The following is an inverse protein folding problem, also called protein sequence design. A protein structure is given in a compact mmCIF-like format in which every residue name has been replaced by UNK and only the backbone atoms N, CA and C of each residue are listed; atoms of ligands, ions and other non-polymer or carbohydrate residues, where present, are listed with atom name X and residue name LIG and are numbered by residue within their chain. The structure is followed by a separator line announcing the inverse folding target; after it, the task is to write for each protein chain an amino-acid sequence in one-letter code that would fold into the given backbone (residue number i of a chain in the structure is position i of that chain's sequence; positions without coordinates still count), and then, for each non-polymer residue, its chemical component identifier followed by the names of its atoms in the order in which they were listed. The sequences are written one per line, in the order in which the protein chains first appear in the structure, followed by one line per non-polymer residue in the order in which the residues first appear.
data_IF_548787048194
#
_entry.id   IF_548787048194
#
_cell.length_a   1.000
_cell.length_b   1.000
_cell.length_c   1.000
_cell.angle_alpha   90.00
_cell.angle_beta   90.00
_cell.angle_gamma   90.00
#
_symmetry.space_group_name_H-M   'P 1'
#
loop_
_entity.id
_entity.type
_entity.pdbx_description
1 polymer ?
#
# COMPACT_ATOMS: atom_id res chain seq x y z
N UNK A 1 -14.00 14.26 -0.81
CA UNK A 1 -14.48 14.51 -1.49
C UNK A 1 -14.07 15.43 -2.59
N UNK A 2 -13.65 16.72 -3.04
CA UNK A 2 -13.28 17.23 -4.14
C UNK A 2 -11.91 17.03 -4.62
N UNK A 3 -11.11 16.24 -4.25
CA UNK A 3 -9.99 15.26 -4.62
C UNK A 3 -10.57 14.52 -5.62
N UNK A 4 -10.99 13.73 -4.92
CA UNK A 4 -11.69 12.11 -5.42
C UNK A 4 -12.37 12.80 -6.39
N UNK A 5 -13.12 13.48 -6.90
CA UNK A 5 -14.04 14.01 -7.86
C UNK A 5 -12.84 14.25 -9.29
N UNK A 6 -12.20 15.38 -8.43
CA UNK A 6 -11.01 15.76 -9.52
C UNK A 6 -10.45 14.46 -10.14
N UNK A 7 -9.98 13.33 -9.39
CA UNK A 7 -9.69 12.59 -9.90
C UNK A 7 -9.92 11.56 -11.23
N UNK A 8 -11.22 11.25 -10.71
CA UNK A 8 -12.37 11.03 -11.56
C UNK A 8 -12.57 11.63 -12.51
N UNK A 9 -12.67 13.13 -13.07
CA UNK A 9 -12.80 13.81 -13.88
C UNK A 9 -11.96 13.75 -14.75
N UNK A 10 -10.40 13.16 -14.65
CA UNK A 10 -9.23 13.15 -15.24
C UNK A 10 -9.38 11.68 -15.44
N UNK A 11 -9.75 10.88 -15.28
CA UNK A 11 -9.64 9.35 -15.40
C UNK A 11 -8.79 8.36 -14.86
N UNK A 12 -8.26 9.32 -13.15
CA UNK A 12 -7.80 8.52 -12.31
C UNK A 12 -8.09 7.51 -11.56
N UNK A 13 -9.24 7.84 -11.27
CA UNK A 13 -10.11 6.77 -10.84
C UNK A 13 -11.02 7.05 -11.58
N UNK A 14 -11.43 5.39 -11.23
CA UNK A 14 -13.01 4.74 -11.60
C UNK A 14 -14.35 5.16 -10.84
N UNK A 15 -15.38 5.51 -11.40
CA UNK A 15 -16.72 5.45 -11.04
C UNK A 15 -16.96 5.21 -9.73
N UNK A 16 -16.62 3.86 -9.07
CA UNK A 16 -16.58 3.15 -8.25
C UNK A 16 -15.32 3.48 -7.67
N UNK A 17 -15.07 4.13 -6.52
CA UNK A 17 -13.58 4.53 -6.45
C UNK A 17 -13.03 3.30 -4.89
N UNK A 18 -13.66 2.13 -4.90
CA UNK A 18 -13.43 1.46 -3.65
C UNK A 18 -11.98 0.94 -3.75
N UNK A 19 -11.61 0.35 -4.75
CA UNK A 19 -10.28 -0.38 -4.73
C UNK A 19 -9.53 0.65 -4.31
N UNK A 20 -9.60 1.60 -4.72
CA UNK A 20 -8.51 2.63 -4.56
C UNK A 20 -8.16 3.08 -3.22
N UNK A 21 -9.57 3.65 -2.85
CA UNK A 21 -10.27 4.45 -1.58
C UNK A 21 -9.50 3.46 0.02
N UNK A 22 -10.07 2.41 -0.76
CA UNK A 22 -10.29 0.87 0.43
C UNK A 22 -8.93 0.03 0.22
N UNK A 23 -7.73 0.28 -0.24
CA UNK A 23 -6.71 0.18 -0.34
C UNK A 23 -6.57 -1.43 -1.28
N UNK A 24 -7.31 -1.35 -1.97
CA UNK A 24 -7.58 -2.90 -2.42
C UNK A 24 -6.45 -3.29 -4.03
N UNK A 25 -6.54 -2.32 -4.88
CA UNK A 25 -5.45 -2.05 -5.63
C UNK A 25 -4.23 -2.13 -5.06
N UNK A 26 -3.71 -0.81 -4.07
CA UNK A 26 -2.66 -1.19 -3.75
C UNK A 26 -2.09 -2.28 -3.00
N UNK A 27 -2.95 -3.50 -2.31
CA UNK A 27 -2.90 -4.35 -1.88
C UNK A 27 -2.38 -5.75 -2.75
N UNK A 28 -2.92 -5.63 -4.24
CA UNK A 28 -3.03 -6.41 -5.27
C UNK A 28 -1.58 -6.46 -5.84
N UNK A 29 -1.00 -4.92 -5.90
CA UNK A 29 0.17 -4.59 -6.25
C UNK A 29 1.12 -5.10 -5.70
N UNK A 30 1.09 -5.23 -4.40
CA UNK A 30 1.61 -5.26 -3.25
C UNK A 30 1.93 -6.87 -3.05
N UNK A 31 0.60 -7.63 -3.35
CA UNK A 31 1.05 -9.63 -3.82
C UNK A 31 2.12 -9.82 -5.11
N UNK A 32 1.68 -9.12 -6.15
CA UNK A 32 2.42 -9.24 -7.54
C UNK A 32 3.91 -8.82 -7.40
N UNK A 33 4.63 -7.79 -6.79
CA UNK A 33 5.41 -7.39 -6.44
C UNK A 33 6.58 -7.89 -5.88
N UNK A 34 5.81 -8.47 -4.27
CA UNK A 34 6.51 -9.65 -3.25
C UNK A 34 6.55 -10.57 -3.52
N UNK A 35 5.55 -11.46 -4.43
CA UNK A 35 6.10 -12.44 -5.08
C UNK A 35 6.72 -12.62 -6.09
N UNK A 36 6.96 -11.67 -6.77
CA UNK A 36 8.07 -11.62 -7.79
C UNK A 36 9.39 -11.39 -7.00
N UNK A 37 9.53 -10.50 -6.18
CA UNK A 37 10.99 -9.53 -5.90
C UNK A 37 11.30 -11.33 -4.51
N UNK A 38 10.68 -12.22 -3.85
CA UNK A 38 10.99 -12.88 -2.76
C UNK A 38 10.94 -14.39 -2.99
N UNK A 39 10.43 -14.61 -4.13
CA UNK A 39 10.09 -16.01 -4.75
C UNK A 39 9.29 -16.90 -3.62
N UNK A 40 8.01 -15.93 -3.36
CA UNK A 40 7.19 -16.46 -2.54
C UNK A 40 5.74 -16.45 -3.00
N UNK A 41 4.48 -17.19 -2.88
CA UNK A 41 3.38 -17.48 -2.65
C UNK A 41 2.67 -16.10 -1.84
N UNK A 42 2.04 -15.51 -1.80
CA UNK A 42 1.20 -14.90 -0.99
C UNK A 42 0.28 -14.62 -1.53
N UNK A 43 -1.41 -14.78 -0.95
CA UNK A 43 -2.65 -14.24 -1.37
C UNK A 43 -3.15 -12.66 -0.53
N UNK A 44 -4.13 -12.32 -1.51
CA UNK A 44 -4.38 -11.02 -1.23
C UNK A 44 -4.92 -10.79 -0.12
N UNK A 45 -6.16 -12.01 0.54
CA UNK A 45 -6.45 -12.14 2.14
C UNK A 45 -5.72 -12.34 3.02
N UNK A 46 -4.49 -12.71 2.48
CA UNK A 46 -3.62 -13.09 3.97
C UNK A 46 -2.75 -11.49 4.13
N UNK A 47 -2.76 -11.07 3.18
CA UNK A 47 -2.44 -9.33 3.95
C UNK A 47 -3.06 -8.27 4.05
N UNK A 48 -2.86 -8.27 5.28
CA UNK A 48 -3.80 -6.89 5.90
C UNK A 48 -3.72 -5.59 5.19
N UNK A 49 -4.98 -4.71 5.26
CA UNK A 49 -4.85 -3.35 4.44
C UNK A 49 -5.91 -2.71 5.00
N UNK A 50 -5.86 -1.75 5.21
CA UNK A 50 -6.58 -0.36 5.60
C UNK A 50 -6.24 0.63 4.84
N UNK A 51 -7.51 1.33 4.05
CA UNK A 51 -7.66 2.69 3.76
C UNK A 51 -7.91 3.93 4.13
N UNK A 52 -8.35 4.77 3.22
CA UNK A 52 -7.82 6.11 3.22
C UNK A 52 -9.64 6.41 3.44
N UNK A 53 -10.74 5.73 3.25
CA UNK A 53 -11.74 6.28 3.16
C UNK A 53 -12.72 6.69 4.90
N UNK A 54 -11.93 6.50 6.21
CA UNK A 54 -12.04 7.01 7.52
C UNK A 54 -11.34 8.14 7.72
N UNK A 55 -10.09 8.64 6.99
CA UNK A 55 -9.60 10.15 7.48
C UNK A 55 -10.40 11.14 7.00
N UNK A 56 -10.04 11.74 7.93
CA UNK A 56 -11.23 12.82 8.36
C UNK A 56 -10.75 14.49 7.92
N UNK A 57 -11.36 15.12 7.41
CA UNK A 57 -10.32 16.70 7.59
C UNK A 57 -10.11 17.24 8.58
N UNK A 58 -10.25 16.76 9.96
CA UNK A 58 -9.69 17.09 11.29
C UNK A 58 -8.19 16.18 11.70
N UNK A 59 -8.32 15.16 10.64
CA UNK A 59 -7.13 14.55 10.79
C UNK A 59 -5.72 15.02 10.18
N UNK A 60 -6.75 15.31 8.56
CA UNK A 60 -5.47 16.14 8.00
C UNK A 60 -4.97 17.17 8.79
N UNK A 61 -5.48 17.90 9.30
CA UNK A 61 -5.39 19.62 10.06
C UNK A 61 -4.48 19.07 11.24
N UNK A 62 -4.92 17.90 11.94
CA UNK A 62 -3.74 17.86 13.05
C UNK A 62 -2.25 16.92 12.33
N UNK A 63 -2.60 16.51 11.22
CA UNK A 63 -0.82 15.91 10.30
C UNK A 63 -0.25 17.10 10.07
N UNK A 64 -0.89 18.07 9.41
CA UNK A 64 -0.29 19.38 9.09
C UNK A 64 0.35 20.41 10.04
N UNK A 65 -0.39 20.17 11.34
CA UNK A 65 0.50 20.91 12.40
C UNK A 65 1.23 20.27 13.10
N UNK A 66 1.52 18.89 12.78
CA UNK A 66 2.73 18.30 13.41
C UNK A 66 3.69 18.11 11.83
N UNK A 67 3.23 18.91 10.92
CA UNK A 67 4.51 18.72 10.06
C UNK A 67 4.53 18.25 9.06
N UNK A 68 3.17 16.65 9.06
CA UNK A 68 3.43 15.68 8.47
C UNK A 68 2.19 15.44 6.70
N UNK A 69 2.73 14.93 6.13
CA UNK A 69 1.63 14.29 5.21
C UNK A 69 1.32 12.75 5.04
N UNK A 70 0.24 12.71 4.66
CA UNK A 70 -0.33 11.25 5.44
C UNK A 70 -0.69 10.44 3.65
N UNK A 71 0.37 9.62 3.39
CA UNK A 71 0.01 8.59 1.80
C UNK A 71 -0.38 7.38 2.32
N UNK A 72 -0.94 6.57 1.54
CA UNK A 72 -1.21 5.16 1.38
C UNK A 72 -0.38 4.71 1.33
N UNK A 73 0.72 3.99 1.59
CA UNK A 73 1.78 3.09 1.69
C UNK A 73 1.77 1.64 1.66
N UNK A 74 2.54 0.78 0.53
CA UNK A 74 2.95 -0.43 0.67
C UNK A 74 4.03 -1.14 1.51
N UNK A 75 4.05 -2.12 1.95
CA UNK A 75 5.35 -2.71 2.55
C UNK A 75 5.21 -4.09 2.25
N UNK A 76 6.18 -4.41 1.71
CA UNK A 76 6.50 -5.92 1.99
C UNK A 76 8.19 -6.18 2.14
N UNK A 77 8.41 -6.70 3.55
CA UNK A 77 9.86 -7.40 3.82
C UNK A 77 10.31 -9.15 3.91
N UNK A 78 10.85 -9.76 3.88
CA UNK A 78 11.36 -10.78 4.29
C UNK A 78 11.74 -11.08 5.43
N UNK A 79 11.31 -11.83 5.82
CA UNK A 79 11.62 -12.10 7.47
C UNK A 79 11.83 -13.73 7.88
N UNK A 80 12.30 -13.83 8.54
CA UNK A 80 12.85 -15.40 9.39
C UNK A 80 11.71 -16.53 9.36
N UNK A 81 10.65 -16.02 9.47
CA UNK A 81 9.60 -17.04 9.52
C UNK A 81 8.24 -16.21 8.27
N UNK A 82 9.15 -16.14 7.39
CA UNK A 82 7.58 -15.39 5.94
C UNK A 82 8.32 -13.83 5.81
N UNK A 83 7.14 -13.02 5.25
CA UNK A 83 7.10 -12.21 4.81
C UNK A 83 6.58 -11.19 5.68
N UNK A 84 6.92 -9.86 6.31
CA UNK A 84 6.35 -9.21 6.81
C UNK A 84 5.07 -8.54 5.63
N UNK A 85 3.88 -8.37 5.49
CA UNK A 85 3.49 -7.24 4.56
C UNK A 85 2.12 -6.62 4.76
N UNK A 86 1.40 -5.44 4.47
CA UNK A 86 0.81 -4.58 4.90
C UNK A 86 0.45 -3.62 3.76
N UNK A 87 -0.64 -2.77 3.74
CA UNK A 87 -1.53 -1.63 3.42
C UNK A 87 -1.72 -1.20 4.03
N UNK A 88 -1.42 0.64 4.70
CA UNK A 88 -1.63 1.26 5.50
C UNK A 88 -1.69 2.84 5.19
N UNK A 89 -2.35 3.89 5.70
CA UNK A 89 -2.35 5.44 5.37
C UNK A 89 -1.02 5.11 6.47
N UNK A 90 0.28 6.20 5.68
CA UNK A 90 1.64 6.28 6.43
C UNK A 90 1.68 7.93 6.84
N UNK A 91 2.17 8.22 7.66
CA UNK A 91 2.33 9.65 7.85
C UNK A 91 4.05 9.71 7.54
N UNK A 92 4.54 10.78 6.69
CA UNK A 92 5.45 11.01 6.32
C UNK A 92 5.76 12.94 6.66
N UNK A 93 7.24 12.88 7.17
CA UNK A 93 7.55 14.61 7.39
C UNK A 93 7.45 14.80 5.94
N UNK A 94 6.91 16.59 6.52
CA UNK A 94 6.86 17.50 4.93
C UNK A 94 7.79 17.65 3.76
N UNK A 95 9.03 17.71 4.45
CA UNK A 95 10.26 17.58 3.68
C UNK A 95 10.31 16.29 2.60
N UNK A 96 9.34 15.07 2.98
CA UNK A 96 9.45 14.03 2.28
C UNK A 96 9.06 14.58 0.39
N UNK A 97 10.02 13.97 -0.51
CA UNK A 97 9.76 14.50 -1.57
C UNK A 97 8.59 14.32 -2.61
N UNK A 98 8.13 15.02 -3.22
CA UNK A 98 6.48 15.10 -3.65
C UNK A 98 6.97 13.45 -4.17
N UNK A 99 6.25 12.26 -4.33
CA UNK A 99 6.43 11.04 -4.65
C UNK A 99 4.89 10.75 -5.47
N UNK A 100 5.17 10.95 -7.20
CA UNK A 100 3.84 10.38 -7.13
C UNK A 100 3.88 9.07 -7.98
N UNK A 101 4.85 9.09 -7.80
CA UNK A 101 4.80 6.64 -8.09
C UNK A 101 5.90 6.32 -7.55
N UNK A 102 6.45 5.85 -6.44
CA UNK A 102 7.71 5.35 -6.25
C UNK A 102 7.59 3.63 -5.74
N UNK A 103 8.62 2.77 -6.17
CA UNK A 103 8.84 1.53 -5.73
C UNK A 103 10.43 1.42 -5.40
N UNK A 104 10.31 1.11 -4.10
CA UNK A 104 11.80 0.76 -3.79
C UNK A 104 11.83 -0.32 -3.41
N UNK A 105 13.44 -1.01 -3.84
CA UNK A 105 13.24 -2.29 -3.65
C UNK A 105 15.09 -2.26 -2.39
N UNK A 106 14.98 -3.19 -1.50
CA UNK A 106 15.81 -2.90 -0.36
C UNK A 106 16.70 -4.02 -0.15
N UNK A 107 18.16 -4.37 -0.42
CA UNK A 107 18.99 -5.65 -0.47
C UNK A 107 20.19 -5.74 0.41
N UNK A 108 20.51 -6.79 0.88
CA UNK A 108 21.48 -6.76 1.66
C UNK A 108 22.90 -6.28 0.70
N UNK A 109 22.53 -6.90 -0.60
CA UNK A 109 24.06 -7.42 -1.37
C UNK A 109 23.73 -6.03 -2.67
N UNK A 110 22.82 -5.40 -2.62
CA UNK A 110 22.32 -4.39 -3.89
C UNK A 110 22.11 -2.96 -2.86
N UNK A 111 21.92 -3.10 -1.78
CA UNK A 111 21.66 -1.41 -1.28
C UNK A 111 20.21 -0.98 -1.55
N UNK A 112 20.21 0.23 -1.57
CA UNK A 112 18.40 0.76 -1.92
C UNK A 112 18.53 1.03 -3.31
N UNK A 113 17.63 0.32 -4.30
CA UNK A 113 17.35 0.65 -5.46
C UNK A 113 15.94 0.90 -5.92
N UNK A 114 15.59 2.08 -7.02
CA UNK A 114 14.25 2.75 -6.47
C UNK A 114 13.89 2.91 -7.91
N UNK A 115 12.25 3.03 -8.37
CA UNK A 115 11.94 3.56 -9.77
C UNK A 115 11.02 4.38 -9.12
N UNK A 116 11.23 5.68 -9.99
CA UNK A 116 9.80 6.66 -9.51
C UNK A 116 9.53 7.29 -10.56
N UNK A 117 8.63 7.20 -10.96
CA UNK A 117 7.83 7.96 -12.45
C UNK A 117 7.56 9.46 -11.96
N UNK A 118 7.49 9.95 -12.87
CA UNK A 118 7.10 11.66 -12.65
C UNK A 118 6.45 11.38 -14.28
N UNK A 119 5.01 12.00 -14.22
CA UNK A 119 3.70 11.84 -14.95
C UNK A 119 3.00 10.93 -15.29
N UNK A 120 1.97 11.52 -15.84
CA UNK A 120 0.94 9.74 -15.98
C UNK A 120 1.35 8.50 -16.33
N UNK A 121 1.32 8.14 -15.47
CA UNK A 121 1.64 6.49 -15.15
C UNK A 121 0.27 5.71 -15.17
N UNK A 122 -0.66 6.44 -14.33
CA UNK A 122 -2.49 5.78 -14.66
C UNK A 122 -3.09 6.37 -16.08
N UNK A 123 -4.10 5.91 -16.72
CA UNK A 123 -4.84 6.08 -17.32
C UNK A 123 -5.15 5.42 -18.74
N UNK A 124 -5.90 6.01 -19.60
CA UNK A 124 -6.28 4.63 -20.54
C UNK A 124 -4.97 4.51 -21.61
N UNK A 125 -4.46 5.35 -21.96
CA UNK A 125 -2.96 5.40 -23.09
C UNK A 125 -1.58 4.50 -21.89
N UNK A 126 -1.51 4.80 -20.67
CA UNK A 126 -0.21 4.23 -20.35
C UNK A 126 -0.84 2.36 -19.71
N UNK A 127 -2.34 2.72 -19.38
CA UNK A 127 -2.74 0.96 -19.30
C UNK A 127 -2.61 0.40 -20.80
N UNK A 128 -3.15 1.13 -21.54
CA UNK A 128 -3.49 0.27 -22.66
C UNK A 128 -2.08 -0.42 -23.53
N UNK A 129 -0.94 1.07 -23.22
CA UNK A 129 0.17 0.68 -23.59
C UNK A 129 0.85 -1.06 -23.17
N UNK A 130 0.62 -0.90 -21.53
CA UNK A 130 0.83 -2.26 -20.73
C UNK A 130 0.31 -3.39 -21.42
N UNK A 131 -0.61 -3.57 -21.57
CA UNK A 131 -1.42 -4.28 -22.25
C UNK A 131 -1.15 -4.94 -23.49
N UNK A 132 -0.93 -4.17 -24.32
CA UNK A 132 -0.33 -4.08 -25.72
C UNK A 132 1.07 -4.91 -25.49
N UNK A 133 1.70 -4.38 -24.86
CA UNK A 133 3.22 -4.90 -24.35
C UNK A 133 3.57 -6.61 -24.03
N UNK A 134 1.75 -7.02 -23.07
CA UNK A 134 1.98 -8.09 -22.58
C UNK A 134 1.38 -8.96 -23.64
N UNK A 135 0.65 -8.40 -24.73
CA UNK A 135 -0.19 -9.53 -26.22
C UNK A 135 0.96 -9.96 -26.99
N UNK A 136 1.82 -8.66 -27.01
CA UNK A 136 3.48 -9.57 -27.68
C UNK A 136 4.33 -9.72 -27.26
N UNK A 137 4.85 -9.66 -25.83
CA UNK A 137 5.67 -10.77 -24.83
C UNK A 137 4.65 -12.04 -25.14
N UNK A 138 3.34 -12.48 -25.08
CA UNK A 138 2.86 -13.40 -25.47
C UNK A 138 2.97 -14.02 -27.04
N UNK A 139 2.83 -13.49 -27.62
CA UNK A 139 2.68 -13.67 -29.32
C UNK A 139 4.16 -14.27 -29.38
N UNK A 140 5.38 -13.62 -29.14
CA UNK A 140 7.12 -13.52 -28.93
C UNK A 140 7.00 -15.13 -28.29
N UNK A 141 6.61 -15.73 -27.87
CA UNK A 141 6.58 -17.06 -26.82
C UNK A 141 7.40 -16.36 -25.49
N UNK A 142 7.70 -15.67 -24.60
CA UNK A 142 8.04 -15.16 -24.02
C UNK A 142 8.00 -15.70 -22.68
N UNK A 143 8.70 -16.14 -21.83
CA UNK A 143 8.52 -17.16 -20.33
C UNK A 143 7.61 -16.27 -19.48
N UNK A 144 6.55 -16.73 -18.77
CA UNK A 144 6.45 -15.97 -17.86
C UNK A 144 7.43 -15.77 -16.31
N UNK A 145 7.46 -14.87 -15.99
CA UNK A 145 8.52 -14.88 -14.35
C UNK A 145 7.14 -15.56 -13.38
N UNK A 146 6.22 -16.61 -13.95
CA UNK A 146 6.18 -17.01 -12.54
C UNK A 146 6.42 -18.66 -12.51
N UNK A 147 7.39 -19.06 -12.67
CA UNK A 147 8.51 -19.83 -12.31
C UNK A 147 9.27 -19.98 -11.41
N UNK A 148 9.42 -18.31 -10.67
CA UNK A 148 10.18 -18.23 -9.92
C UNK A 148 9.19 -18.13 -8.67
N UNK A 149 8.19 -17.73 -8.72
CA UNK A 149 7.20 -18.14 -7.64
C UNK A 149 7.01 -19.70 -6.95
N UNK A 150 7.36 -19.26 -5.55
CA UNK A 150 7.09 -20.86 -4.93
C UNK A 150 5.93 -21.44 -4.83
N UNK A 151 6.21 -22.81 -4.97
CA UNK A 151 4.19 -23.31 -4.90
C UNK A 151 3.38 -23.50 -3.84
N UNK A 152 4.47 -23.36 -2.58
CA UNK A 152 3.63 -23.18 -1.37
C UNK A 152 3.29 -22.03 -0.86
N UNK A 153 2.43 -21.57 0.11
CA UNK A 153 2.05 -20.62 0.38
C UNK A 153 2.84 -19.89 1.57
N UNK A 154 2.75 -18.94 1.41
CA UNK A 154 4.13 -18.38 2.44
C UNK A 154 3.21 -17.43 3.67
N UNK A 155 3.84 -17.28 4.78
CA UNK A 155 2.96 -16.74 5.90
C UNK A 155 3.74 -15.23 5.90
N UNK A 156 2.27 -14.71 6.38
CA UNK A 156 2.44 -12.92 6.60
C UNK A 156 2.68 -13.25 8.16
N UNK A 157 3.91 -12.63 8.51
CA UNK A 157 3.96 -12.31 9.92
C UNK A 157 4.63 -10.51 10.55
N UNK A 158 3.77 -9.98 10.70
CA UNK A 158 3.83 -8.32 11.03
C UNK A 158 4.42 -8.34 12.46
N UNK A 159 4.60 -9.45 13.50
CA UNK A 159 4.46 -9.02 14.84
C UNK A 159 6.13 -8.32 15.34
N UNK A 160 7.14 -8.59 14.26
CA UNK A 160 8.72 -7.83 14.61
C UNK A 160 8.73 -6.29 13.77
N UNK A 161 7.50 -5.97 13.29
CA UNK A 161 7.52 -4.75 12.51
C UNK A 161 7.07 -3.39 13.35
N UNK A 162 7.84 -2.67 14.06
CA UNK A 162 7.82 -2.20 15.13
C UNK A 162 6.87 -1.02 14.63
N UNK A 163 6.27 0.05 15.12
CA UNK A 163 5.62 1.43 14.22
C UNK A 163 5.05 2.02 15.38
N UNK A 164 4.94 3.10 15.15
CA UNK A 164 3.90 3.94 15.85
C UNK A 164 2.98 4.62 15.35
N UNK A 165 1.72 4.33 15.84
CA UNK A 165 0.47 4.23 15.40
C UNK A 165 -0.42 5.45 15.47
N UNK A 166 -0.91 6.76 14.69
CA UNK A 166 -1.51 7.51 15.49
C UNK A 166 -3.71 6.83 15.16
N UNK A 167 -3.93 7.26 15.93
CA UNK A 167 -5.50 6.50 16.17
C UNK A 167 -6.47 7.97 16.38
N UNK A 168 -7.83 7.49 15.92
CA UNK A 168 -8.75 8.55 16.20
C UNK A 168 -9.90 7.84 16.45
N UNK A 169 -10.58 7.97 17.90
CA UNK A 169 -11.87 7.37 18.67
C UNK A 169 -12.89 8.23 18.52
N UNK A 170 -13.88 8.41 18.84
CA UNK A 170 -14.95 9.48 19.26
C UNK A 170 -14.34 10.36 20.07
N UNK A 171 -13.93 11.18 20.21
CA UNK A 171 -13.50 12.09 21.36
C UNK A 171 -11.66 12.06 21.25
N UNK A 172 -11.36 11.31 21.16
CA UNK A 172 -9.65 10.94 21.56
C UNK A 172 -8.87 11.17 20.04
N UNK A 173 -7.85 11.97 20.11
CA UNK A 173 -7.00 11.44 18.82
C UNK A 173 -4.92 10.96 19.75
N UNK A 174 -4.41 10.15 19.35
CA UNK A 174 -3.31 9.85 19.83
C UNK A 174 -2.18 9.08 19.32
N UNK A 175 -1.59 9.33 19.54
CA UNK A 175 -0.37 8.40 18.76
C UNK A 175 -0.35 7.26 19.85
N UNK A 176 0.27 6.14 19.35
CA UNK A 176 0.72 4.64 20.31
C UNK A 176 2.40 4.98 20.81
N UNK A 177 3.08 4.55 21.97
CA UNK A 177 4.20 3.77 21.99
C UNK A 177 4.45 3.20 20.30
N UNK A 178 5.65 2.56 20.04
CA UNK A 178 5.70 1.76 19.38
C UNK A 178 5.42 -0.15 19.09
N UNK A 179 4.56 -0.07 18.71
CA UNK A 179 3.66 -1.41 18.72
C UNK A 179 4.01 -1.90 17.67
N UNK A 180 3.74 -3.67 17.31
CA UNK A 180 3.66 -4.29 16.26
C UNK A 180 2.37 -4.30 15.27
N UNK A 181 3.31 -4.36 13.87
CA UNK A 181 1.78 -3.78 13.18
C UNK A 181 0.71 -4.61 13.00
N UNK A 182 1.03 -6.09 13.46
CA UNK A 182 -0.12 -7.33 13.81
C UNK A 182 -1.24 -6.74 14.52
N UNK A 183 -0.74 -6.42 15.84
CA UNK A 183 -1.13 -5.95 16.87
C UNK A 183 -2.30 -4.30 16.96
N UNK A 184 -1.33 -3.49 15.86
CA UNK A 184 -1.96 -2.00 15.57
C UNK A 184 -3.20 -2.52 14.83
N UNK A 185 -3.19 -3.66 13.46
CA UNK A 185 -4.52 -4.19 13.03
C UNK A 185 -5.12 -4.69 13.69
N UNK A 186 -5.05 -5.34 15.00
CA UNK A 186 -6.06 -5.85 15.88
C UNK A 186 -6.89 -4.87 16.63
N UNK A 187 -6.21 -3.69 17.07
CA UNK A 187 -6.89 -2.49 17.48
C UNK A 187 -8.00 -1.85 16.70
N UNK A 188 -7.18 -1.58 15.49
CA UNK A 188 -8.24 -1.02 14.24
C UNK A 188 -9.89 -1.72 14.06
N UNK A 189 -9.41 -3.36 14.09
CA UNK A 189 -10.33 -4.23 14.39
C UNK A 189 -11.80 -4.02 15.59
N UNK A 190 -10.73 -3.52 16.38
CA UNK A 190 -11.88 -3.49 17.68
C UNK A 190 -12.27 -1.66 17.73
N UNK A 191 -11.65 -1.34 17.44
CA UNK A 191 -11.86 0.40 17.03
C UNK A 191 -13.44 0.58 16.18
N UNK A 192 -13.05 -0.60 14.97
CA UNK A 192 -14.30 -0.24 13.83
C UNK A 192 -15.50 -1.24 14.46
N UNK A 193 -15.39 -1.75 15.25
CA UNK A 193 -16.83 -2.77 15.44
C UNK A 193 -17.13 -1.99 16.84
N UNK A 194 -16.57 -1.22 17.64
CA UNK A 194 -16.96 -0.44 18.93
C UNK A 194 -17.63 0.74 17.95
N UNK A 195 -17.31 1.23 17.06
CA UNK A 195 -17.54 2.55 16.54
C UNK A 195 -16.93 2.56 14.64
N UNK A 196 -18.30 2.13 14.34
CA UNK A 196 -18.20 2.11 12.81
C UNK A 196 -17.67 2.99 12.06
N UNK A 197 -17.59 4.40 12.66
CA UNK A 197 -17.49 5.55 11.80
C UNK A 197 -16.46 6.30 12.34
N UNK A 198 -15.66 5.71 13.48
CA UNK A 198 -14.52 6.12 13.69
C UNK A 198 -13.74 6.25 12.41
#
# INVERSE_FOLDING_TARGET
MAALKGAQDIGFAEKDPTDDVEALDPRRKLVLSANLAFGVSLREDDIPCFGISTISAEDITFFREHGWICKLFTRAKKVSSGVSAFVIPTLFGITAPEIYSNVAFYGERIGKFGFSGAGTSAGVYPTGSSVLADCLDIQAGCDPFYHVIAPHPCLINNSNEMKRFYFRTQGKQFITEPICVGEAFDQIRQIQKAEPRA
#
